data_IF_871238331374
#
_entry.id   IF_871238331374
#
_cell.length_a   1.000
_cell.length_b   1.000
_cell.length_c   1.000
_cell.angle_alpha   90.00
_cell.angle_beta   90.00
_cell.angle_gamma   90.00
#
_symmetry.space_group_name_H-M   'P 1'
#
loop_
_entity.id
_entity.type
_entity.pdbx_description
1 polymer ?
#
# COMPACT_ATOMS: atom_id res chain seq x y z
N UNK A 1 23.32 -0.03 15.91
CA UNK A 1 22.87 1.47 15.65
C UNK A 1 23.40 1.71 14.57
N UNK A 2 22.41 2.13 13.74
CA UNK A 2 22.85 2.03 12.12
C UNK A 2 23.76 3.66 12.25
N UNK A 3 25.04 3.58 11.36
CA UNK A 3 25.87 4.56 10.88
C UNK A 3 24.97 5.81 10.18
N UNK A 4 24.08 5.04 9.53
CA UNK A 4 23.39 5.62 8.58
C UNK A 4 22.20 6.73 8.68
N UNK A 5 21.73 6.99 9.86
CA UNK A 5 20.81 7.63 10.69
C UNK A 5 21.30 9.01 10.67
N UNK A 6 19.95 10.05 10.18
CA UNK A 6 18.56 9.79 10.09
C UNK A 6 18.53 9.73 8.41
N UNK A 7 19.67 9.08 7.40
CA UNK A 7 18.80 9.14 6.01
C UNK A 7 17.76 8.48 5.38
N UNK A 8 17.18 7.53 6.13
CA UNK A 8 16.30 6.56 5.64
C UNK A 8 14.84 7.24 6.10
N UNK A 9 14.95 8.45 7.22
CA UNK A 9 13.43 8.94 7.85
C UNK A 9 13.32 10.25 6.44
N UNK A 10 14.44 10.64 5.95
CA UNK A 10 14.52 12.11 5.86
C UNK A 10 14.30 11.58 4.07
N UNK A 11 14.33 10.88 3.61
CA UNK A 11 14.47 10.10 2.06
C UNK A 11 12.73 9.63 2.38
N UNK A 12 12.42 9.18 3.27
CA UNK A 12 11.37 8.43 3.52
C UNK A 12 9.88 9.69 3.14
N UNK A 13 10.38 10.82 3.66
CA UNK A 13 9.59 11.75 4.12
C UNK A 13 9.11 13.05 2.54
N UNK A 14 10.64 12.99 2.19
CA UNK A 14 10.52 13.71 0.75
C UNK A 14 10.23 12.76 -0.19
N UNK A 15 10.27 11.42 -0.32
CA UNK A 15 9.57 10.76 -0.89
C UNK A 15 8.01 10.24 -0.41
N UNK A 16 7.25 10.80 0.04
CA UNK A 16 5.87 10.96 0.79
C UNK A 16 5.56 12.26 0.04
N UNK A 17 6.07 13.63 0.28
CA UNK A 17 6.02 14.61 -0.39
C UNK A 17 5.56 14.49 -1.90
N UNK A 18 6.82 14.18 -2.32
CA UNK A 18 6.93 14.31 -4.04
C UNK A 18 5.75 13.23 -4.35
N UNK A 19 5.63 12.36 -3.83
CA UNK A 19 4.37 11.12 -4.30
C UNK A 19 3.31 11.73 -4.58
N UNK A 20 2.34 12.89 -3.43
CA UNK A 20 1.71 13.49 -3.32
C UNK A 20 1.42 14.95 -4.15
N UNK A 21 2.10 15.31 -4.73
CA UNK A 21 2.75 16.48 -5.68
C UNK A 21 1.47 16.07 -7.20
N UNK A 22 1.77 14.79 -7.70
CA UNK A 22 0.19 14.86 -9.03
C UNK A 22 -0.74 13.80 -8.45
N UNK A 23 -0.73 13.64 -7.31
CA UNK A 23 -2.69 13.10 -6.36
C UNK A 23 -3.81 14.42 -7.01
N UNK A 24 -3.58 15.63 -6.60
CA UNK A 24 -4.94 16.60 -7.25
C UNK A 24 -5.32 16.54 -8.80
N UNK A 25 -3.91 16.22 -9.28
CA UNK A 25 -3.88 16.32 -11.05
C UNK A 25 -4.98 15.07 -11.41
N UNK A 26 -3.95 13.74 -10.70
CA UNK A 26 -5.18 12.82 -11.19
C UNK A 26 -6.20 12.22 -10.74
N UNK A 27 -6.75 13.02 -9.80
CA UNK A 27 -8.30 12.90 -9.20
C UNK A 27 -8.74 14.07 -10.50
N UNK A 28 -8.68 14.56 -10.44
CA UNK A 28 -9.00 15.48 -11.37
C UNK A 28 -9.64 15.05 -12.94
N UNK A 29 -8.42 14.24 -13.67
CA UNK A 29 -8.40 13.55 -14.55
C UNK A 29 -9.57 12.36 -14.29
N UNK A 30 -9.72 11.80 -12.96
CA UNK A 30 -11.03 10.57 -12.80
C UNK A 30 -10.08 9.61 -12.71
N UNK A 31 -8.85 9.56 -12.43
CA UNK A 31 -7.82 8.54 -12.99
C UNK A 31 -7.74 7.17 -11.98
N UNK A 32 -8.70 6.54 -11.19
CA UNK A 32 -8.76 5.80 -9.60
C UNK A 32 -7.70 5.25 -9.60
N UNK A 33 -7.05 4.15 -10.67
CA UNK A 33 -5.97 3.46 -11.17
C UNK A 33 -4.49 4.07 -10.55
N UNK A 34 -4.38 5.46 -10.88
CA UNK A 34 -3.13 6.12 -10.52
C UNK A 34 -3.26 6.68 -9.30
N UNK A 35 -4.87 7.55 -8.96
CA UNK A 35 -4.73 8.35 -7.68
C UNK A 35 -4.68 6.91 -6.78
N UNK A 36 -5.16 5.97 -7.10
CA UNK A 36 -4.89 4.96 -5.81
C UNK A 36 -3.56 4.32 -5.53
N UNK A 37 -2.61 4.09 -6.55
CA UNK A 37 -1.47 3.82 -6.70
C UNK A 37 -0.87 4.64 -5.58
N UNK A 38 -0.70 6.12 -6.15
CA UNK A 38 0.03 7.10 -5.18
C UNK A 38 -0.63 7.10 -3.59
N UNK A 39 -1.49 7.06 -3.62
CA UNK A 39 -2.49 6.93 -1.85
C UNK A 39 -1.58 5.75 -1.37
N UNK A 40 -1.61 4.74 -1.88
CA UNK A 40 -1.12 3.46 -1.32
C UNK A 40 0.74 3.78 -0.93
N UNK A 41 1.29 3.95 -1.97
CA UNK A 41 2.85 4.78 -2.32
C UNK A 41 2.89 5.63 -0.90
N UNK A 42 1.93 6.74 -0.91
CA UNK A 42 2.39 7.92 -0.10
C UNK A 42 1.91 7.24 1.71
N UNK A 43 0.92 6.37 1.71
CA UNK A 43 0.57 5.60 3.16
C UNK A 43 1.51 4.86 3.84
N UNK A 44 2.65 4.05 2.66
CA UNK A 44 3.07 3.32 3.20
C UNK A 44 5.16 4.32 3.23
N UNK A 45 5.21 5.07 2.52
CA UNK A 45 6.50 6.21 2.71
C UNK A 45 6.18 7.10 4.56
N UNK A 46 4.86 7.28 4.68
CA UNK A 46 4.10 7.67 6.04
C UNK A 46 4.58 6.77 6.84
N UNK A 47 4.30 6.02 6.75
CA UNK A 47 4.32 4.89 7.73
C UNK A 47 5.97 4.00 8.40
N UNK A 48 6.57 4.27 6.88
CA UNK A 48 7.97 4.04 7.43
C UNK A 48 8.89 5.20 7.47
N UNK A 49 8.45 6.25 7.71
CA UNK A 49 8.62 7.19 8.15
C UNK A 49 8.81 7.59 9.77
N UNK A 50 7.52 7.21 10.12
CA UNK A 50 7.15 7.11 11.46
C UNK A 50 7.83 5.93 12.14
N UNK A 51 7.82 4.79 11.62
CA UNK A 51 8.33 3.57 12.34
C UNK A 51 9.88 3.97 12.93
N UNK A 52 10.43 4.57 11.53
CA UNK A 52 12.56 4.23 11.88
C UNK A 52 12.33 5.46 12.87
N UNK A 53 11.39 6.69 13.11
CA UNK A 53 11.63 7.90 14.11
C UNK A 53 11.36 6.98 15.29
N UNK A 54 9.98 6.38 15.50
CA UNK A 54 9.27 5.85 16.79
C UNK A 54 10.60 4.67 17.44
N UNK A 55 10.75 3.77 16.21
CA UNK A 55 10.98 2.53 16.96
C UNK A 55 12.91 2.78 16.68
N UNK A 56 13.42 3.70 16.70
CA UNK A 56 14.86 4.22 16.71
C UNK A 56 15.76 3.81 18.49
N UNK A 57 16.82 2.51 17.98
CA UNK A 57 17.22 1.88 19.27
C UNK A 57 16.61 1.40 20.11
N UNK A 58 15.21 1.24 19.81
CA UNK A 58 14.67 0.82 20.67
C UNK A 58 12.78 -0.54 19.95
N UNK A 59 13.00 -1.55 20.55
CA UNK A 59 11.67 -2.58 19.86
C UNK A 59 10.43 -2.03 21.50
N UNK A 60 9.92 -1.14 21.83
CA UNK A 60 9.32 -1.17 23.13
C UNK A 60 7.82 -1.08 22.37
N UNK A 61 6.73 -1.45 22.74
CA UNK A 61 5.72 -1.52 22.28
C UNK A 61 4.79 0.36 22.76
N UNK A 62 5.39 1.38 22.17
CA UNK A 62 5.07 2.80 22.90
C UNK A 62 3.61 2.79 21.86
N UNK A 63 2.72 2.54 20.93
CA UNK A 63 2.08 2.63 20.02
C UNK A 63 1.14 1.53 19.79
N UNK A 64 0.73 0.60 20.15
CA UNK A 64 -0.28 -0.31 19.69
C UNK A 64 -1.44 -0.28 18.85
N UNK A 65 -1.84 0.49 19.27
CA UNK A 65 -3.05 0.53 17.92
C UNK A 65 -2.29 1.69 16.38
N UNK A 66 -1.22 1.92 16.70
CA UNK A 66 -0.91 2.75 15.36
C UNK A 66 0.33 0.93 14.64
N UNK A 67 0.21 0.44 15.51
CA UNK A 67 1.15 -1.32 14.72
C UNK A 67 -0.10 -1.64 14.18
N UNK A 68 -1.24 -1.73 14.71
CA UNK A 68 -2.08 -2.90 14.29
C UNK A 68 -2.72 -2.09 12.77
N UNK A 69 -2.72 -0.61 12.70
CA UNK A 69 -2.97 0.48 11.18
C UNK A 69 -2.07 -0.05 10.42
N UNK A 70 -1.00 0.41 10.76
CA UNK A 70 0.18 0.80 10.10
C UNK A 70 0.56 -0.70 8.93
N UNK A 71 0.63 -1.96 10.53
CA UNK A 71 0.68 -3.34 9.82
C UNK A 71 0.60 -4.08 8.83
N UNK A 72 -0.96 -3.08 8.79
CA UNK A 72 -1.88 -4.18 7.57
C UNK A 72 -2.26 -3.14 6.80
N UNK A 73 -1.81 -2.03 6.80
CA UNK A 73 -1.57 -0.84 5.75
C UNK A 73 -0.25 -1.44 5.05
N UNK A 74 0.81 -1.94 5.31
CA UNK A 74 2.13 -2.19 4.72
C UNK A 74 1.65 -3.67 3.98
N UNK A 75 0.78 -4.55 4.72
CA UNK A 75 0.74 -5.87 4.35
C UNK A 75 0.04 -5.81 3.11
N UNK A 76 -1.51 -4.98 2.94
CA UNK A 76 -2.23 -4.87 1.88
C UNK A 76 -1.12 -4.28 0.95
N UNK A 77 -0.74 -3.26 0.90
CA UNK A 77 0.69 -2.40 0.30
C UNK A 77 0.84 -3.65 -0.75
N UNK A 78 1.66 -4.66 -0.62
CA UNK A 78 1.95 -5.80 -1.31
C UNK A 78 1.13 -6.12 -2.15
N UNK A 79 0.18 -6.16 -1.98
CA UNK A 79 -0.95 -6.21 -3.54
C UNK A 79 -1.40 -5.19 -4.00
N UNK A 80 -1.81 -4.18 -2.91
CA UNK A 80 -2.13 -3.11 -3.73
C UNK A 80 -1.35 -2.66 -4.86
N UNK A 81 -0.15 -2.43 -5.21
CA UNK A 81 0.83 -1.79 -5.99
C UNK A 81 0.47 -2.69 -7.20
N UNK A 82 0.62 -3.90 -7.53
CA UNK A 82 0.03 -4.77 -8.51
C UNK A 82 -0.74 -4.29 -9.66
N UNK A 83 -2.24 -4.54 -8.39
CA UNK A 83 -3.51 -4.33 -8.28
C UNK A 83 -3.74 -3.25 -9.27
N UNK A 84 -2.90 -2.01 -8.70
CA UNK A 84 -3.03 -0.54 -9.49
C UNK A 84 -2.24 -0.43 -10.90
N UNK A 85 -1.20 -1.07 -10.77
CA UNK A 85 -0.60 -1.26 -12.13
C UNK A 85 -1.12 -2.11 -12.97
N UNK A 86 -2.06 -3.04 -12.91
CA UNK A 86 -3.64 -4.18 -13.54
C UNK A 86 -4.26 -2.51 -14.40
N UNK A 87 -4.34 -1.94 -13.21
CA UNK A 87 -5.52 -1.02 -13.42
C UNK A 87 -5.22 0.04 -15.09
N UNK A 88 -3.56 0.64 -14.17
CA UNK A 88 -3.29 1.55 -14.90
C UNK A 88 -2.91 1.09 -16.39
N UNK A 89 -2.70 -0.20 -16.62
CA UNK A 89 -1.63 -0.75 -17.91
C UNK A 89 -3.33 -0.99 -18.44
N UNK A 90 -4.57 -1.56 -17.77
CA UNK A 90 -5.87 -1.95 -18.91
C UNK A 90 -6.31 -0.48 -19.11
N UNK A 91 -6.50 0.60 -18.47
CA UNK A 91 -6.70 1.85 -19.52
C UNK A 91 -5.92 2.29 -19.93
N UNK A 92 -4.57 2.31 -20.17
CA UNK A 92 -3.83 2.57 -21.49
C UNK A 92 -4.01 1.68 -22.66
N UNK A 93 -4.56 0.09 -22.55
CA UNK A 93 -4.74 -0.69 -23.28
C UNK A 93 -6.52 0.01 -23.98
N UNK A 94 -7.25 0.53 -23.32
CA UNK A 94 -8.46 0.91 -24.11
C UNK A 94 -8.58 2.61 -24.69
N UNK A 95 -7.41 2.98 -24.21
CA UNK A 95 -6.85 4.30 -25.20
C UNK A 95 -6.08 3.80 -25.89
N UNK A 96 -5.88 2.92 -26.55
CA UNK A 96 -5.05 2.85 -27.73
C UNK A 96 -6.37 1.84 -28.86
N UNK A 97 -7.32 1.45 -28.48
CA UNK A 97 -7.89 0.56 -28.99
C UNK A 97 -9.37 1.52 -29.09
N UNK A 98 -9.19 2.82 -28.99
CA UNK A 98 -10.50 3.77 -29.04
C UNK A 98 -12.05 3.72 -28.73
N UNK A 99 -11.81 2.80 -27.98
CA UNK A 99 -12.85 2.15 -27.26
C UNK A 99 -14.01 2.37 -26.34
N UNK A 100 -13.54 3.76 -25.64
CA UNK A 100 -14.56 4.53 -24.62
C UNK A 100 -15.11 5.84 -25.48
N UNK A 101 -16.29 5.76 -25.76
CA UNK A 101 -17.10 7.15 -26.40
C UNK A 101 -17.81 7.68 -25.41
N UNK A 102 -18.50 6.40 -24.35
CA UNK A 102 -19.03 6.98 -23.73
C UNK A 102 -19.15 7.56 -22.51
N UNK A 103 -20.13 8.48 -21.57
CA UNK A 103 -19.51 8.76 -20.43
C UNK A 103 -20.18 8.01 -19.60
N UNK A 104 -20.67 7.43 -19.65
CA UNK A 104 -21.76 6.33 -18.81
C UNK A 104 -20.51 4.73 -18.46
N UNK A 105 -20.18 4.76 -19.66
CA UNK A 105 -18.80 3.42 -19.42
C UNK A 105 -17.52 4.01 -18.90
N UNK A 106 -17.12 5.35 -18.76
CA UNK A 106 -15.90 6.04 -18.18
C UNK A 106 -16.48 5.67 -16.84
N UNK A 107 -17.90 6.48 -16.29
CA UNK A 107 -18.39 5.90 -15.26
C UNK A 107 -18.12 4.59 -14.37
N UNK A 108 -18.09 3.37 -15.11
CA UNK A 108 -18.41 2.33 -14.59
C UNK A 108 -16.83 1.51 -14.28
N UNK A 109 -16.06 2.24 -15.71
CA UNK A 109 -14.69 1.53 -15.33
C UNK A 109 -14.02 2.25 -14.26
N UNK A 110 -14.25 3.33 -13.84
CA UNK A 110 -13.26 4.14 -12.45
C UNK A 110 -13.58 3.45 -11.49
N UNK A 111 -15.06 2.92 -11.25
CA UNK A 111 -15.36 2.50 -10.02
C UNK A 111 -15.29 0.66 -9.84
N UNK A 112 -14.77 -0.07 -10.92
CA UNK A 112 -14.51 -1.53 -11.37
C UNK A 112 -12.80 -1.29 -10.64
N UNK A 113 -12.13 0.10 -11.43
CA UNK A 113 -10.81 0.19 -10.86
C UNK A 113 -10.70 0.59 -9.82
N UNK A 114 -11.34 1.53 -8.92
CA UNK A 114 -11.80 2.06 -7.75
C UNK A 114 -11.70 0.25 -6.90
N UNK A 115 -13.06 -0.55 -7.36
CA UNK A 115 -13.48 -1.81 -6.37
C UNK A 115 -11.77 -2.80 -6.51
N UNK A 116 -11.46 -3.08 -7.83
CA UNK A 116 -10.11 -3.56 -7.98
C UNK A 116 -9.25 -3.14 -6.83
N UNK A 117 -8.42 -2.39 -7.26
CA UNK A 117 -7.61 -1.56 -6.31
C UNK A 117 -7.55 -1.53 -4.92
N UNK A 118 -8.65 -1.24 -4.50
CA UNK A 118 -9.54 -1.50 -3.04
C UNK A 118 -9.85 -3.05 -2.28
N UNK A 119 -10.59 -3.79 -3.64
CA UNK A 119 -11.11 -4.85 -3.12
C UNK A 119 -9.77 -5.83 -2.64
N UNK A 120 -9.27 -6.01 -3.84
CA UNK A 120 -7.99 -7.08 -3.43
C UNK A 120 -7.57 -6.93 -2.63
N UNK A 121 -6.69 -6.19 -1.88
CA UNK A 121 -6.01 -5.92 -0.49
C UNK A 121 -6.38 -5.97 0.43
N UNK A 122 -8.23 -5.33 0.50
CA UNK A 122 -8.78 -5.70 1.67
C UNK A 122 -9.41 -7.46 2.02
N UNK A 123 -9.41 -8.05 1.04
CA UNK A 123 -9.98 -9.54 0.97
C UNK A 123 -8.48 -10.30 1.00
N UNK A 124 -7.06 -9.72 0.45
CA UNK A 124 -5.92 -10.11 1.26
C UNK A 124 -5.61 -9.61 2.17
N UNK A 125 -5.62 -9.08 2.98
CA UNK A 125 -5.69 -8.56 4.13
C UNK A 125 -6.61 -9.39 5.43
N UNK A 126 -8.11 -9.73 4.92
CA UNK A 126 -8.52 -10.29 5.57
C UNK A 126 -8.26 -11.96 5.48
N UNK A 127 -7.54 -12.78 4.39
CA UNK A 127 -7.13 -13.55 4.52
C UNK A 127 -6.13 -14.04 5.33
N UNK A 128 -5.02 -12.94 5.06
CA UNK A 128 -3.95 -13.20 6.08
C UNK A 128 -4.30 -13.11 7.73
N UNK A 129 -5.72 -12.82 8.17
CA UNK A 129 -5.80 -12.96 9.59
C UNK A 129 -5.86 -14.80 9.96
N UNK A 130 -6.28 -15.59 8.98
CA UNK A 130 -6.49 -16.85 9.05
C UNK A 130 -4.96 -17.16 9.46
N UNK A 131 -3.70 -16.89 8.80
CA UNK A 131 -2.61 -17.35 8.95
C UNK A 131 -1.81 -16.23 9.92
N UNK A 132 -2.06 -15.29 10.35
CA UNK A 132 -1.59 -14.35 11.45
C UNK A 132 -1.46 -15.35 13.07
N UNK A 133 -0.07 -15.56 13.26
CA UNK A 133 -0.11 -15.99 14.53
C UNK A 133 0.17 -15.46 15.97
N UNK A 134 0.45 -14.12 15.51
CA UNK A 134 0.53 -13.21 16.37
C UNK A 134 0.16 -11.57 16.23
N UNK A 135 -0.01 -11.29 16.96
CA UNK A 135 -1.10 -9.54 16.85
C UNK A 135 0.01 -8.56 15.38
N UNK A 136 1.31 -8.52 16.30
CA UNK A 136 1.97 -7.70 15.56
C UNK A 136 3.61 -8.47 16.14
N UNK A 137 4.72 -8.23 15.29
CA UNK A 137 6.09 -8.04 15.28
C UNK A 137 6.86 -6.47 15.65
N UNK A 138 7.51 -6.06 16.50
CA UNK A 138 7.97 -5.13 16.58
C UNK A 138 9.74 -5.30 16.55
N UNK A 139 10.59 -5.11 15.32
CA UNK A 139 12.06 -4.90 15.10
C UNK A 139 12.10 -3.70 15.89
N UNK A 140 13.27 -3.58 16.28
CA UNK A 140 14.40 -2.54 16.55
C UNK A 140 14.79 -1.70 15.16
N UNK A 141 14.82 -0.18 14.90
CA UNK A 141 14.67 0.47 13.88
C UNK A 141 13.94 0.23 12.71
N UNK A 142 13.34 -0.67 12.66
CA UNK A 142 12.44 -1.41 11.08
C UNK A 142 11.06 -1.05 11.24
N UNK A 143 10.61 -1.13 12.88
CA UNK A 143 9.24 -0.73 13.50
C UNK A 143 8.04 -1.68 13.62
N UNK A 144 6.82 -1.52 13.12
CA UNK A 144 5.78 -2.65 13.54
C UNK A 144 5.79 -3.18 12.21
N UNK A 145 5.82 -5.19 12.52
CA UNK A 145 4.65 -5.56 10.95
C UNK A 145 4.10 -6.57 11.90
N UNK A 146 3.35 -7.05 10.70
CA UNK A 146 2.69 -8.20 10.81
C UNK A 146 3.19 -9.77 10.53
N UNK A 147 3.57 -10.72 11.54
CA UNK A 147 3.96 -12.06 11.26
C UNK A 147 3.21 -12.92 10.52
N UNK A 148 4.02 -13.48 9.62
CA UNK A 148 2.58 -14.26 8.53
C UNK A 148 3.57 -15.79 8.34
N UNK A 149 2.96 -16.49 9.49
CA UNK A 149 3.33 -17.86 9.56
C UNK A 149 3.53 -18.91 8.39
N UNK A 150 4.78 -19.43 8.51
CA UNK A 150 4.86 -20.29 6.86
C UNK A 150 4.37 -21.28 7.25
N UNK A 151 2.52 -21.26 6.99
CA UNK A 151 1.98 -22.74 6.73
C UNK A 151 0.90 -22.75 5.63
N UNK A 152 0.67 -23.96 5.46
CA UNK A 152 0.45 -24.45 3.51
C UNK A 152 -0.44 -23.16 3.08
N UNK A 153 -1.50 -22.72 3.87
CA UNK A 153 -2.40 -21.59 3.53
C UNK A 153 -1.51 -20.31 2.68
N UNK A 154 -0.68 -19.98 3.36
CA UNK A 154 0.53 -18.85 2.77
C UNK A 154 1.13 -18.61 1.66
N UNK A 155 1.23 -20.32 0.90
CA UNK A 155 2.03 -20.31 -0.23
C UNK A 155 0.63 -19.84 -1.71
N UNK A 156 -0.82 -20.47 -1.70
CA UNK A 156 -1.76 -19.94 -2.36
C UNK A 156 -1.66 -18.27 -2.38
N UNK A 157 -1.87 -17.97 -1.06
CA UNK A 157 -2.23 -16.29 -0.67
C UNK A 157 -0.89 -15.36 -1.79
N UNK A 158 0.23 -15.89 -0.97
CA UNK A 158 0.75 -15.03 -0.85
C UNK A 158 2.21 -15.18 -2.67
N UNK A 159 2.22 -16.27 -3.07
CA UNK A 159 2.78 -16.46 -4.00
C UNK A 159 2.19 -16.69 -5.69
N UNK A 160 1.27 -15.47 -5.65
CA UNK A 160 0.63 -15.41 -7.09
C UNK A 160 1.64 -13.79 -7.91
#
# INVERSE_FOLDING_TARGET
MDPTYPLYPIVSFICFILVLIPLPMHLHLRNAGTSMYIIWTAASCLILFVNSIVWHNNAIDKAPVWCDISGRILLGYGTAIPACGLCIQRRLYLATRITITNQKEKMKFFFQDLFVSLGLPLLFTALAFIVQGNRYDIFEDFGCIIPIYNVWPVYPIYSI
#
